data_IF_687234754443
#
_entry.id   IF_687234754443
#
_cell.length_a   1.000
_cell.length_b   1.000
_cell.length_c   1.000
_cell.angle_alpha   90.00
_cell.angle_beta   90.00
_cell.angle_gamma   90.00
#
_symmetry.space_group_name_H-M   'P 1'
#
loop_
_entity.id
_entity.type
_entity.pdbx_description
1 polymer ?
#
# COMPACT_ATOMS: atom_id res chain seq x y z
N UNK A 1 44.72 51.35 24.24
CA UNK A 1 44.69 50.00 24.90
C UNK A 1 43.76 48.86 23.71
N UNK A 2 44.50 47.78 23.27
CA UNK A 2 43.32 47.43 22.60
C UNK A 2 43.03 46.11 23.32
N UNK A 3 41.18 46.21 22.90
CA UNK A 3 40.51 45.40 23.39
C UNK A 3 40.83 43.53 23.10
N UNK A 4 40.76 42.84 23.80
CA UNK A 4 40.94 41.57 23.39
C UNK A 4 39.90 40.80 22.91
N UNK A 5 39.61 40.41 21.42
CA UNK A 5 38.45 39.76 21.51
C UNK A 5 38.50 38.41 22.21
N UNK A 6 37.28 38.01 22.40
CA UNK A 6 37.04 36.45 23.54
C UNK A 6 37.37 35.38 22.37
N UNK A 7 37.65 34.50 22.79
CA UNK A 7 38.40 32.95 22.30
C UNK A 7 36.73 32.47 21.49
N UNK A 8 36.88 31.39 20.64
CA UNK A 8 36.21 30.66 20.20
C UNK A 8 35.20 30.10 20.55
N UNK A 9 35.59 29.32 22.03
CA UNK A 9 34.90 28.56 23.25
C UNK A 9 33.93 29.06 24.38
N UNK A 10 33.81 30.45 24.31
CA UNK A 10 33.08 30.87 25.37
C UNK A 10 31.03 30.94 25.24
N UNK A 11 31.16 30.11 24.18
CA UNK A 11 29.36 30.12 24.08
C UNK A 11 28.66 29.25 25.29
N UNK A 12 27.76 29.52 25.99
CA UNK A 12 27.62 28.63 26.93
C UNK A 12 26.66 27.53 25.87
N UNK A 13 26.61 26.23 26.64
CA UNK A 13 25.79 25.17 25.83
C UNK A 13 24.40 25.56 25.15
N UNK A 14 23.94 25.56 24.27
CA UNK A 14 22.73 26.18 23.67
C UNK A 14 22.27 25.09 24.52
N UNK A 15 20.83 25.83 25.38
CA UNK A 15 19.88 24.69 25.71
C UNK A 15 19.51 23.72 24.85
N UNK A 16 19.39 22.73 25.30
CA UNK A 16 18.76 21.52 24.39
C UNK A 16 17.57 21.65 24.18
N UNK A 17 16.81 22.25 22.64
CA UNK A 17 16.09 22.56 22.34
C UNK A 17 15.06 21.46 21.79
N UNK A 18 14.63 20.68 23.37
CA UNK A 18 13.93 19.72 22.69
C UNK A 18 12.53 20.14 22.68
N UNK A 19 12.03 20.43 21.83
CA UNK A 19 10.75 19.97 21.40
C UNK A 19 10.13 19.01 20.84
N UNK A 20 10.34 17.89 21.60
CA UNK A 20 8.92 16.80 21.22
C UNK A 20 7.49 17.78 21.05
N UNK A 21 7.29 18.07 19.93
CA UNK A 21 5.50 18.24 19.87
C UNK A 21 4.88 17.12 20.38
N UNK A 22 3.48 17.36 20.68
CA UNK A 22 2.73 16.81 21.20
C UNK A 22 2.67 15.24 20.50
N UNK A 23 2.98 13.86 21.66
CA UNK A 23 3.03 12.90 20.99
C UNK A 23 2.18 12.50 20.16
N UNK A 24 2.65 12.12 18.88
CA UNK A 24 1.99 11.50 17.90
C UNK A 24 0.79 10.72 17.92
N UNK A 25 -0.28 10.92 18.60
CA UNK A 25 -1.23 9.38 19.42
C UNK A 25 -1.75 8.59 17.94
N UNK A 26 -2.54 9.31 17.24
CA UNK A 26 -2.91 8.85 15.90
C UNK A 26 -1.96 8.32 14.80
N UNK A 27 -0.67 8.61 14.85
CA UNK A 27 0.32 8.09 14.37
C UNK A 27 0.91 6.88 15.04
N UNK A 28 1.00 6.75 16.59
CA UNK A 28 1.20 5.46 17.20
C UNK A 28 0.85 4.61 17.56
N UNK A 29 -0.43 4.93 17.27
CA UNK A 29 -2.01 4.03 17.14
C UNK A 29 -2.15 3.46 15.79
N UNK A 30 -1.80 4.54 15.21
CA UNK A 30 -1.79 3.72 13.69
C UNK A 30 -0.50 2.77 13.76
N UNK A 31 1.03 2.75 13.98
CA UNK A 31 1.96 2.17 14.42
C UNK A 31 1.72 0.68 15.23
N UNK A 32 1.21 1.00 16.05
CA UNK A 32 1.29 -0.29 17.42
C UNK A 32 -0.09 -1.36 16.83
N UNK A 33 -0.57 -0.73 16.13
CA UNK A 33 -1.60 -1.81 15.55
C UNK A 33 -1.39 -3.12 14.65
N UNK A 34 -0.08 -2.64 14.13
CA UNK A 34 0.46 -3.39 13.04
C UNK A 34 0.68 -4.75 13.76
N UNK A 35 0.73 -5.90 12.78
CA UNK A 35 1.29 -6.90 13.04
C UNK A 35 2.35 -7.28 12.55
N UNK A 36 3.45 -8.54 12.97
CA UNK A 36 4.46 -8.40 12.87
C UNK A 36 4.76 -9.66 11.42
N UNK A 37 5.30 -9.38 10.23
CA UNK A 37 4.96 -10.75 9.45
C UNK A 37 6.51 -10.33 8.40
N UNK A 38 7.44 -11.81 8.64
CA UNK A 38 8.86 -12.06 8.15
C UNK A 38 8.04 -12.02 6.73
N UNK A 39 9.40 -10.75 5.93
CA UNK A 39 9.47 -11.13 4.46
C UNK A 39 10.93 -10.95 3.78
N UNK A 40 10.60 -11.68 2.95
CA UNK A 40 12.39 -11.41 2.56
C UNK A 40 12.70 -10.30 1.14
N UNK A 41 11.64 -10.08 0.62
CA UNK A 41 11.45 -8.99 -0.27
C UNK A 41 10.50 -8.07 -0.03
N UNK A 42 11.06 -6.56 -0.47
CA UNK A 42 10.26 -5.26 -0.27
C UNK A 42 8.97 -6.11 -1.19
N UNK A 43 9.45 -6.36 -2.51
CA UNK A 43 8.04 -6.65 -3.18
C UNK A 43 7.52 -7.75 -2.81
N UNK A 44 7.12 -8.46 -1.63
CA UNK A 44 6.18 -9.57 -1.11
C UNK A 44 5.22 -9.87 -0.41
N UNK A 45 5.21 -7.94 0.02
CA UNK A 45 4.07 -7.19 0.31
C UNK A 45 3.75 -5.96 -0.08
N UNK A 46 2.31 -6.23 -0.30
CA UNK A 46 1.86 -4.85 -1.27
C UNK A 46 0.71 -4.02 -0.63
N UNK A 47 1.05 -2.96 -1.03
CA UNK A 47 0.44 -1.74 -0.52
C UNK A 47 -0.69 -1.53 0.97
N UNK A 48 -1.82 -2.09 0.91
CA UNK A 48 -2.35 -1.89 2.06
C UNK A 48 -1.59 -3.29 2.94
N UNK A 49 -1.17 -4.28 3.06
CA UNK A 49 -0.30 -5.13 3.56
C UNK A 49 1.07 -4.31 4.28
N UNK A 50 1.45 -2.70 4.24
CA UNK A 50 1.99 -2.45 4.65
C UNK A 50 1.78 -1.21 5.76
N UNK A 51 0.03 -1.27 5.50
CA UNK A 51 -0.91 -0.35 6.11
C UNK A 51 -1.22 -1.47 7.50
N UNK A 52 -0.96 -2.97 7.20
CA UNK A 52 -1.84 -3.88 8.51
C UNK A 52 -0.89 -4.52 9.08
N UNK A 53 0.78 -4.67 8.15
CA UNK A 53 1.69 -5.37 8.59
C UNK A 53 2.89 -4.27 9.03
N UNK A 54 3.84 -4.77 9.66
CA UNK A 54 5.10 -3.73 9.77
C UNK A 54 6.14 -5.25 9.22
N UNK A 55 6.58 -4.78 8.35
CA UNK A 55 7.78 -5.64 7.54
C UNK A 55 8.79 -4.89 7.29
N UNK A 56 9.94 -5.51 7.63
CA UNK A 56 11.34 -5.13 7.03
C UNK A 56 11.69 -6.35 6.24
N UNK A 57 12.57 -6.33 5.07
CA UNK A 57 12.61 -7.59 4.01
C UNK A 57 13.73 -7.85 4.77
N UNK A 58 13.94 -9.22 4.26
CA UNK A 58 15.51 -10.07 5.17
C UNK A 58 15.61 -10.04 6.38
N UNK A 59 14.39 -9.87 7.04
CA UNK A 59 14.17 -10.25 8.44
C UNK A 59 13.79 -11.16 8.62
N UNK A 60 13.94 -12.22 8.86
CA UNK A 60 13.01 -13.72 8.87
C UNK A 60 13.10 -14.20 10.15
N UNK A 61 13.87 -13.29 10.87
CA UNK A 61 13.85 -13.70 12.18
C UNK A 61 12.86 -12.80 12.90
N UNK A 62 12.17 -13.54 14.22
CA UNK A 62 10.96 -12.68 14.43
C UNK A 62 11.71 -12.05 15.17
N UNK A 63 12.84 -12.04 15.84
CA UNK A 63 13.68 -11.37 17.27
C UNK A 63 13.96 -10.12 16.30
N UNK A 64 14.93 -10.36 15.20
CA UNK A 64 15.14 -9.23 14.45
C UNK A 64 13.97 -7.81 13.89
N UNK A 65 12.65 -8.46 13.81
CA UNK A 65 11.65 -7.57 13.33
C UNK A 65 11.20 -6.98 14.37
N UNK A 66 11.29 -8.12 15.46
CA UNK A 66 10.49 -7.10 17.35
C UNK A 66 11.63 -6.11 17.76
N UNK A 67 13.12 -6.32 17.67
CA UNK A 67 13.89 -5.28 17.77
C UNK A 67 14.03 -4.06 16.92
N UNK A 68 13.65 -3.87 15.68
CA UNK A 68 13.26 -2.79 15.00
C UNK A 68 11.84 -2.49 15.36
N UNK A 69 10.97 -2.71 15.26
CA UNK A 69 9.60 -2.63 15.94
C UNK A 69 9.97 -1.89 16.91
N UNK A 70 10.29 -2.26 17.85
CA UNK A 70 10.20 -1.71 19.29
C UNK A 70 11.22 -0.16 19.47
N UNK A 71 12.25 -0.26 18.41
CA UNK A 71 12.82 1.21 18.21
C UNK A 71 12.57 2.27 17.64
N UNK A 72 11.52 1.72 16.46
CA UNK A 72 10.36 2.51 15.99
C UNK A 72 9.87 3.05 16.39
N UNK A 73 9.04 2.08 17.63
CA UNK A 73 7.75 2.59 18.30
C UNK A 73 8.42 4.06 19.06
N UNK A 74 9.94 3.65 20.09
CA UNK A 74 10.45 4.86 20.51
C UNK A 74 10.65 6.03 19.66
N UNK A 75 11.04 6.01 18.51
CA UNK A 75 11.39 6.65 17.75
C UNK A 75 10.47 7.51 17.77
N UNK A 76 9.06 7.13 17.14
CA UNK A 76 7.60 7.97 16.81
C UNK A 76 7.15 8.36 18.77
N UNK A 77 7.26 7.51 19.65
CA UNK A 77 6.98 8.08 21.14
C UNK A 77 7.46 9.67 21.66
N UNK A 78 8.79 8.89 21.66
CA UNK A 78 9.87 9.72 22.14
C UNK A 78 10.54 11.23 21.20
N UNK A 79 9.93 11.10 19.71
CA UNK A 79 10.79 11.90 18.61
C UNK A 79 12.10 12.02 18.62
N UNK A 80 12.69 10.80 19.04
CA UNK A 80 13.93 10.24 18.31
C UNK A 80 14.50 10.62 17.33
N UNK A 81 15.64 11.00 17.19
CA UNK A 81 16.36 11.62 16.02
C UNK A 81 16.80 9.98 15.09
N UNK A 82 17.15 10.14 14.00
CA UNK A 82 17.57 9.14 13.18
C UNK A 82 19.10 8.98 13.80
N UNK A 83 19.92 9.49 14.24
CA UNK A 83 21.46 9.35 14.71
C UNK A 83 21.41 8.38 16.39
N UNK A 84 20.27 8.89 17.21
CA UNK A 84 20.28 7.91 18.27
C UNK A 84 19.43 6.61 17.78
N UNK A 85 18.35 6.58 16.66
CA UNK A 85 18.02 5.25 16.04
C UNK A 85 19.00 4.64 15.39
N UNK A 86 20.28 4.59 15.11
CA UNK A 86 21.18 4.34 14.52
C UNK A 86 22.30 3.65 15.92
N UNK A 87 21.92 4.47 16.60
CA UNK A 87 22.99 3.99 17.99
C UNK A 87 22.86 2.80 18.56
N UNK A 88 21.37 3.09 18.93
CA UNK A 88 20.80 2.44 19.94
C UNK A 88 20.30 0.64 18.71
N UNK A 89 20.12 1.11 17.67
CA UNK A 89 19.76 0.11 16.79
C UNK A 89 20.62 -1.41 16.66
N UNK A 90 21.88 -0.56 16.14
CA UNK A 90 22.68 -1.28 15.43
C UNK A 90 23.75 -2.19 16.37
N UNK A 91 24.06 -2.32 17.46
CA UNK A 91 24.58 -3.04 18.27
C UNK A 91 24.14 -4.73 18.70
N UNK A 92 22.43 -4.25 18.72
CA UNK A 92 21.22 -5.31 19.31
C UNK A 92 20.92 -6.08 17.67
N UNK A 93 21.12 -5.70 16.40
CA UNK A 93 21.16 -6.14 14.91
C UNK A 93 22.67 -6.98 15.06
N UNK A 94 23.33 -6.34 15.70
CA UNK A 94 24.64 -7.02 15.16
C UNK A 94 24.55 -8.73 16.58
N UNK A 95 24.60 -8.71 17.56
CA UNK A 95 23.91 -9.42 18.62
C UNK A 95 23.09 -10.47 17.88
N UNK A 96 22.13 -9.98 17.00
CA UNK A 96 21.26 -10.74 16.53
C UNK A 96 21.43 -11.73 15.45
N UNK A 97 22.93 -11.18 14.36
CA UNK A 97 23.54 -11.57 13.79
C UNK A 97 23.51 -10.75 12.16
N UNK A 98 22.52 -9.87 12.15
CA UNK A 98 21.38 -8.87 11.47
C UNK A 98 22.39 -7.86 10.75
N UNK A 99 23.53 -7.92 10.51
CA UNK A 99 24.46 -6.68 9.91
C UNK A 99 25.47 -7.37 8.74
N UNK A 100 25.50 -6.18 7.98
CA UNK A 100 26.59 -6.60 6.86
C UNK A 100 25.85 -7.47 5.60
N UNK A 101 26.65 -7.71 5.12
CA UNK A 101 26.19 -9.07 3.95
C UNK A 101 26.46 -10.55 4.67
N UNK A 102 25.59 -11.47 4.05
CA UNK A 102 25.48 -13.20 4.12
C UNK A 102 24.64 -12.92 3.13
N UNK A 103 25.03 -14.45 2.88
CA UNK A 103 24.65 -15.35 1.79
C UNK A 103 23.07 -16.18 2.63
N UNK A 104 22.13 -15.83 1.83
CA UNK A 104 20.51 -16.15 2.39
C UNK A 104 20.14 -16.91 0.90
N UNK A 105 19.68 -18.20 1.17
CA UNK A 105 18.11 -18.69 0.40
C UNK A 105 17.56 -18.16 -0.39
N UNK A 106 17.15 -17.94 -0.86
CA UNK A 106 15.81 -17.04 -1.64
C UNK A 106 14.63 -18.24 -1.42
N UNK A 107 13.55 -18.07 -0.36
CA UNK A 107 12.65 -19.25 -0.11
C UNK A 107 11.84 -19.45 -1.39
N UNK A 108 11.98 -18.37 -1.99
CA UNK A 108 11.24 -18.14 -3.84
C UNK A 108 11.24 -18.97 -4.82
N UNK A 109 12.62 -19.00 -4.85
CA UNK A 109 13.78 -19.53 -5.53
C UNK A 109 14.61 -20.59 -5.60
N UNK A 110 14.58 -21.05 -4.26
CA UNK A 110 15.73 -21.82 -3.45
C UNK A 110 16.95 -21.89 -4.04
N UNK A 111 17.50 -19.99 -4.71
CA UNK A 111 18.79 -20.06 -5.12
C UNK A 111 19.74 -19.49 -4.20
N UNK A 112 20.84 -19.73 -3.41
CA UNK A 112 21.80 -18.55 -2.45
C UNK A 112 22.23 -17.71 -3.10
N UNK A 113 22.09 -16.37 -2.29
CA UNK A 113 22.34 -15.32 -2.96
C UNK A 113 23.24 -14.48 -1.60
N UNK A 114 23.90 -13.82 -2.46
CA UNK A 114 24.65 -12.80 -1.44
C UNK A 114 23.59 -11.39 -1.04
N UNK A 115 22.97 -11.35 0.05
CA UNK A 115 22.25 -10.34 0.30
C UNK A 115 23.11 -9.33 1.20
N UNK A 116 22.25 -8.09 1.42
CA UNK A 116 22.84 -6.82 2.39
C UNK A 116 21.41 -7.25 3.43
N UNK A 117 22.17 -7.47 4.37
CA UNK A 117 21.27 -7.29 5.84
C UNK A 117 21.48 -6.17 6.34
N UNK A 118 21.43 -5.84 7.37
CA UNK A 118 21.75 -4.46 8.14
C UNK A 118 22.85 -3.35 7.66
N UNK A 119 22.27 -2.17 7.74
CA UNK A 119 23.55 -1.26 6.98
C UNK A 119 23.09 0.24 7.80
N UNK A 120 24.18 1.35 7.69
CA UNK A 120 23.66 2.46 8.20
C UNK A 120 22.84 3.32 7.19
N UNK A 121 23.45 2.99 5.99
CA UNK A 121 21.33 3.18 4.73
C UNK A 121 20.59 2.81 5.10
N UNK A 122 20.41 1.12 5.15
CA UNK A 122 19.13 0.67 5.46
C UNK A 122 18.06 1.07 6.81
N UNK A 123 19.27 1.25 7.46
CA UNK A 123 18.63 1.83 9.06
C UNK A 123 17.72 3.07 8.94
N UNK A 124 18.81 3.84 7.71
CA UNK A 124 18.44 5.12 7.32
C UNK A 124 16.73 4.94 6.85
N UNK A 125 16.43 4.10 5.53
CA UNK A 125 15.62 4.17 4.84
C UNK A 125 14.11 3.82 5.33
N UNK A 126 14.55 2.17 6.59
CA UNK A 126 13.74 2.17 7.71
C UNK A 126 12.90 3.28 8.41
N UNK A 127 13.73 4.09 9.25
CA UNK A 127 13.52 4.94 10.02
C UNK A 127 12.51 5.95 9.17
N UNK A 128 13.03 6.34 8.27
CA UNK A 128 12.59 7.35 7.46
C UNK A 128 11.04 6.74 6.36
N UNK A 129 10.93 5.62 6.80
CA UNK A 129 9.96 5.35 5.83
C UNK A 129 8.71 4.93 6.75
N UNK A 130 9.10 4.50 7.83
CA UNK A 130 8.07 4.37 8.95
C UNK A 130 7.67 5.29 9.82
N UNK A 131 8.99 6.10 10.02
CA UNK A 131 8.40 7.80 10.52
C UNK A 131 7.71 8.59 9.46
N UNK A 132 7.70 8.02 8.20
CA UNK A 132 6.80 9.30 7.13
C UNK A 132 5.02 8.65 7.32
N UNK A 133 4.89 7.38 6.92
CA UNK A 133 3.94 6.46 6.37
C UNK A 133 3.24 6.77 7.74
N UNK A 134 3.63 6.37 8.96
CA UNK A 134 2.95 6.37 10.35
C UNK A 134 2.64 8.16 10.79
N UNK A 135 3.18 8.72 10.50
CA UNK A 135 2.89 10.54 10.70
C UNK A 135 2.07 10.96 9.61
N UNK A 136 1.99 10.41 8.24
CA UNK A 136 0.65 10.73 7.13
C UNK A 136 -0.55 10.16 7.73
N UNK A 137 -0.76 9.02 8.15
CA UNK A 137 -1.30 8.16 8.28
C UNK A 137 -2.51 8.86 9.76
N UNK A 138 -1.27 9.20 10.92
CA UNK A 138 -2.04 9.71 11.99
C UNK A 138 -2.72 11.43 11.63
N UNK A 139 -2.06 11.73 10.65
CA UNK A 139 -2.47 13.23 9.80
C UNK A 139 -3.69 12.61 8.86
N UNK A 140 -4.24 12.10 8.15
CA UNK A 140 -5.41 11.76 7.74
C UNK A 140 -6.63 10.93 8.45
N UNK A 141 -6.33 10.59 9.89
CA UNK A 141 -7.07 10.25 10.72
C UNK A 141 -7.47 12.00 11.38
N UNK A 142 -7.04 12.72 11.58
CA UNK A 142 -7.06 13.91 11.78
C UNK A 142 -7.52 14.79 10.90
N UNK A 143 -7.13 14.52 9.46
CA UNK A 143 -7.80 15.10 8.42
C UNK A 143 -9.60 14.96 8.65
N UNK A 144 -9.91 13.79 8.19
CA UNK A 144 -11.19 13.45 8.58
C UNK A 144 -11.75 13.65 9.65
N UNK A 145 -11.36 14.01 10.89
CA UNK A 145 -11.65 14.69 12.09
C UNK A 145 -12.26 16.09 11.90
N UNK A 146 -11.45 16.66 10.97
CA UNK A 146 -11.41 18.21 11.16
C UNK A 146 -11.98 18.68 9.44
N UNK A 147 -12.46 17.70 8.68
CA UNK A 147 -13.01 18.16 7.50
C UNK A 147 -14.14 19.16 7.14
N UNK A 148 -15.26 19.15 8.37
CA UNK A 148 -16.13 19.99 8.59
C UNK A 148 -15.37 21.61 8.63
N UNK A 149 -14.53 21.53 9.35
CA UNK A 149 -13.85 23.14 9.12
C UNK A 149 -12.57 23.27 7.96
N UNK A 150 -12.03 22.03 8.04
CA UNK A 150 -10.94 22.36 6.89
C UNK A 150 -11.02 21.20 5.83
N UNK A 151 -11.90 21.59 4.65
CA UNK A 151 -12.73 20.45 3.97
C UNK A 151 -11.46 20.67 2.31
N UNK A 152 -10.37 21.10 2.47
CA UNK A 152 -9.71 21.61 1.26
C UNK A 152 -7.94 20.55 1.87
N UNK A 153 -7.73 20.22 1.11
CA UNK A 153 -6.64 19.50 1.15
C UNK A 153 -5.40 20.20 -0.16
N UNK A 154 -4.20 20.69 0.31
CA UNK A 154 -3.22 21.47 -0.73
C UNK A 154 -2.02 20.77 -0.94
N UNK A 155 -1.86 20.02 -1.72
CA UNK A 155 -0.55 19.45 -2.36
C UNK A 155 0.71 20.13 -2.19
N UNK A 156 1.86 20.25 -1.23
CA UNK A 156 2.80 20.70 -1.88
C UNK A 156 4.23 20.28 -1.43
N UNK A 157 5.41 20.41 -2.15
CA UNK A 157 6.54 19.86 -2.24
C UNK A 157 7.39 19.74 -1.03
N UNK A 158 7.70 18.82 -0.74
CA UNK A 158 8.73 18.70 0.64
C UNK A 158 9.96 19.59 0.44
N UNK A 159 10.77 19.25 1.25
CA UNK A 159 12.51 20.24 1.03
C UNK A 159 13.37 18.97 -0.14
N UNK A 160 12.96 17.89 -0.68
CA UNK A 160 13.93 17.42 -1.75
C UNK A 160 14.59 18.33 -2.55
N UNK A 161 16.22 17.75 -2.80
CA UNK A 161 17.15 18.81 -4.31
C UNK A 161 16.13 18.66 -5.36
N UNK A 162 15.92 16.98 -5.86
CA UNK A 162 15.19 16.66 -6.90
C UNK A 162 13.45 16.26 -6.48
N UNK A 163 12.85 16.69 -7.43
CA UNK A 163 11.80 16.36 -7.28
C UNK A 163 10.81 15.48 -9.01
N UNK A 164 10.47 14.81 -8.56
CA UNK A 164 9.49 14.06 -9.98
C UNK A 164 8.51 15.20 -10.54
N UNK A 165 8.65 15.17 -12.10
CA UNK A 165 8.09 15.90 -12.59
C UNK A 165 6.49 15.92 -12.40
N UNK A 166 5.63 14.69 -12.30
CA UNK A 166 4.58 14.67 -11.56
C UNK A 166 4.27 15.45 -10.74
N UNK A 167 5.32 15.10 -9.30
CA UNK A 167 5.60 15.53 -7.89
C UNK A 167 5.31 17.40 -7.95
N UNK A 168 6.05 18.07 -8.79
CA UNK A 168 5.82 19.46 -9.49
C UNK A 168 4.49 19.98 -9.85
N UNK A 169 3.81 18.82 -11.36
CA UNK A 169 2.69 19.27 -11.50
C UNK A 169 1.59 18.96 -10.70
N UNK A 170 1.92 18.31 -9.06
CA UNK A 170 0.97 18.19 -8.08
C UNK A 170 0.87 19.47 -7.40
N UNK A 171 2.20 20.07 -7.46
CA UNK A 171 2.29 21.51 -6.52
C UNK A 171 1.36 22.07 -6.79
N UNK A 172 0.72 22.80 -5.46
CA UNK A 172 -0.44 23.62 -5.73
C UNK A 172 -1.99 23.09 -6.30
N UNK A 173 -2.28 21.67 -6.06
CA UNK A 173 -3.11 20.80 -6.53
C UNK A 173 -3.82 21.45 -5.07
N UNK A 174 -5.35 21.82 -5.37
CA UNK A 174 -6.13 21.79 -4.40
C UNK A 174 -7.32 21.30 -4.45
N UNK A 175 -7.65 20.04 -3.91
CA UNK A 175 -9.08 19.41 -3.05
C UNK A 175 -9.77 19.68 -2.51
N UNK A 176 -10.93 19.43 -2.15
CA UNK A 176 -11.47 18.47 -1.14
C UNK A 176 -10.98 17.43 -0.71
N UNK A 177 -11.29 17.40 0.62
CA UNK A 177 -10.46 16.18 1.77
C UNK A 177 -11.44 14.88 1.01
N UNK A 178 -12.75 14.97 0.58
CA UNK A 178 -13.52 13.30 -0.17
C UNK A 178 -12.90 13.67 -1.85
N UNK A 179 -12.16 14.23 -1.96
CA UNK A 179 -11.53 13.41 -3.55
C UNK A 179 -10.75 12.25 -3.73
N UNK A 180 -11.36 11.41 -4.71
CA UNK A 180 -10.99 10.07 -5.35
C UNK A 180 -9.26 9.94 -5.20
N UNK A 181 -8.70 11.22 -5.81
CA UNK A 181 -6.91 11.39 -5.94
C UNK A 181 -6.22 11.20 -4.07
N UNK A 182 -6.70 11.74 -3.51
CA UNK A 182 -6.44 11.69 -2.06
C UNK A 182 -6.63 9.77 -1.65
N UNK A 183 -7.32 8.92 -2.09
CA UNK A 183 -7.09 7.53 -2.01
C UNK A 183 -5.72 7.14 -2.33
N UNK A 184 -5.08 7.26 -3.53
CA UNK A 184 -3.63 6.92 -4.13
C UNK A 184 -2.69 7.94 -3.80
N UNK A 185 -3.06 9.05 -3.76
CA UNK A 185 -1.71 10.11 -4.08
C UNK A 185 -1.64 11.22 -2.20
N UNK A 186 -1.86 10.30 -1.31
CA UNK A 186 -1.25 11.15 0.07
C UNK A 186 -0.14 10.38 0.59
N UNK A 187 1.28 11.79 0.25
CA UNK A 187 2.04 11.43 0.45
C UNK A 187 2.37 10.81 1.95
N UNK A 188 3.54 10.06 2.03
CA UNK A 188 4.36 9.60 1.23
C UNK A 188 4.25 8.95 0.09
N UNK A 189 4.33 9.41 -1.43
CA UNK A 189 4.09 8.88 -3.05
C UNK A 189 5.22 8.08 -3.23
N UNK A 190 6.08 7.42 -2.50
CA UNK A 190 7.16 6.62 -3.51
C UNK A 190 8.44 6.66 -1.99
N UNK A 191 9.54 6.25 -2.44
CA UNK A 191 10.79 6.10 -1.25
C UNK A 191 11.68 7.09 -1.66
N UNK A 192 11.58 7.81 -0.43
CA UNK A 192 12.44 9.35 -0.21
C UNK A 192 11.76 10.29 -0.95
N UNK A 193 10.25 10.34 -0.68
CA UNK A 193 9.37 11.49 -1.10
C UNK A 193 9.43 12.25 0.29
N UNK A 194 9.56 13.61 0.33
CA UNK A 194 9.38 14.55 1.41
C UNK A 194 8.17 15.41 1.23
N UNK A 195 7.37 14.81 -0.01
CA UNK A 195 6.18 15.83 -0.06
C UNK A 195 4.99 15.77 1.02
N UNK A 196 4.42 16.56 1.02
CA UNK A 196 3.17 16.57 2.47
C UNK A 196 1.28 17.21 1.43
N UNK A 197 0.45 17.19 2.31
CA UNK A 197 -0.34 18.04 2.05
C UNK A 197 -0.79 18.88 3.04
N UNK A 198 -1.43 19.99 2.97
CA UNK A 198 -2.26 20.76 4.21
C UNK A 198 -3.77 20.93 4.17
N UNK A 199 -4.41 20.95 4.85
CA UNK A 199 -5.48 21.31 5.25
C UNK A 199 -5.68 22.80 5.84
N UNK A 200 -7.08 23.29 4.90
CA UNK A 200 -7.30 24.60 4.20
C UNK A 200 -8.28 25.04 4.50
N UNK A 201 -8.84 25.95 5.10
CA UNK A 201 -10.36 26.31 5.04
C UNK A 201 -11.21 26.96 3.84
N UNK A 202 -12.29 27.29 4.17
CA UNK A 202 -12.92 27.86 3.00
C UNK A 202 -12.55 29.11 2.56
N UNK A 203 -12.34 29.58 3.87
CA UNK A 203 -11.69 31.18 3.25
C UNK A 203 -10.52 30.84 2.46
N UNK A 204 -9.64 30.22 3.28
CA UNK A 204 -7.86 30.33 2.99
C UNK A 204 -8.16 29.66 1.21
N UNK A 205 -9.06 28.70 1.41
CA UNK A 205 -8.98 28.21 -0.01
C UNK A 205 -9.06 29.15 -1.16
N UNK A 206 -10.44 30.28 -1.46
CA UNK A 206 -10.30 31.54 -1.90
C UNK A 206 -9.32 32.37 -1.81
N UNK A 207 -8.94 32.65 -0.53
CA UNK A 207 -7.62 33.60 -1.02
C UNK A 207 -6.56 33.03 -1.87
N UNK A 208 -6.56 31.31 -1.53
CA UNK A 208 -5.49 30.72 -2.70
C UNK A 208 -6.01 30.45 -3.78
N UNK A 209 -7.02 30.48 -4.06
CA UNK A 209 -7.16 30.33 -5.71
C UNK A 209 -7.42 32.07 -6.13
N UNK A 210 -7.18 32.96 -5.61
CA UNK A 210 -7.06 34.24 -6.42
C UNK A 210 -5.48 34.52 -5.90
N UNK A 211 -4.83 34.49 -5.59
CA UNK A 211 -3.82 35.00 -5.12
C UNK A 211 -2.30 33.72 -5.47
N UNK A 212 -2.85 32.48 -5.22
CA UNK A 212 -1.73 31.41 -5.86
C UNK A 212 -1.02 30.81 -4.96
N UNK A 213 -0.17 30.25 -5.06
CA UNK A 213 0.36 29.23 -4.12
C UNK A 213 1.90 29.51 -4.17
N UNK A 214 2.96 29.67 -3.30
CA UNK A 214 4.39 29.42 -3.26
C UNK A 214 5.17 28.56 -4.34
N UNK A 215 6.02 28.99 -5.24
CA UNK A 215 6.56 27.87 -5.84
C UNK A 215 8.08 27.38 -4.99
N UNK A 216 8.19 26.04 -4.52
CA UNK A 216 9.18 25.65 -3.86
C UNK A 216 10.50 26.13 -4.48
N UNK A 217 11.58 26.87 -3.72
CA UNK A 217 12.83 26.56 -4.03
C UNK A 217 13.21 27.44 -5.23
N UNK A 218 12.73 28.55 -5.48
CA UNK A 218 13.30 29.86 -6.44
C UNK A 218 14.64 30.89 -4.83
N UNK A 219 15.64 29.97 -5.14
CA UNK A 219 16.72 30.85 -4.59
C UNK A 219 16.60 31.98 -5.71
N UNK A 220 17.01 33.40 -5.29
CA UNK A 220 17.62 34.42 -5.99
C UNK A 220 18.96 34.07 -6.28
N UNK A 221 19.22 34.27 -7.94
CA UNK A 221 20.82 34.25 -7.95
C UNK A 221 21.20 35.68 -8.07
N UNK A 222 21.90 35.83 -8.37
CA UNK A 222 22.99 37.04 -7.99
C UNK A 222 23.05 37.24 -9.36
N UNK A 223 22.70 38.52 -10.07
CA UNK A 223 22.75 38.33 -11.56
C UNK A 223 24.28 38.35 -12.28
N UNK A 224 25.29 38.66 -11.61
CA UNK A 224 26.69 38.99 -11.70
C UNK A 224 27.27 37.81 -11.76
N UNK A 225 27.16 36.87 -11.07
CA UNK A 225 27.86 35.74 -10.43
C UNK A 225 27.18 34.82 -10.71
N UNK A 226 25.86 34.53 -10.78
CA UNK A 226 24.80 32.94 -10.89
C UNK A 226 24.68 33.00 -9.98
N UNK A 227 25.20 32.76 -8.86
CA UNK A 227 25.67 32.00 -7.42
C UNK A 227 23.87 32.27 -6.71
N UNK A 228 23.98 30.94 -5.87
CA UNK A 228 22.44 31.59 -4.91
C UNK A 228 22.72 32.64 -4.01
N UNK A 229 22.00 33.85 -3.79
CA UNK A 229 21.87 34.75 -2.75
C UNK A 229 21.77 34.11 -1.41
N UNK A 230 21.13 33.25 -0.80
CA UNK A 230 20.86 32.86 -0.01
C UNK A 230 18.99 33.05 0.38
N UNK A 231 18.77 33.99 -0.54
CA UNK A 231 17.12 34.53 -0.60
C UNK A 231 16.68 33.57 -1.18
N UNK A 232 15.11 33.65 -0.88
CA UNK A 232 14.52 33.21 -1.71
C UNK A 232 13.47 33.84 -2.53
N UNK A 233 13.20 33.75 -3.78
CA UNK A 233 12.53 34.64 -4.80
C UNK A 233 10.86 34.25 -4.40
N UNK A 234 9.91 34.75 -3.73
CA UNK A 234 8.28 34.61 -3.32
C UNK A 234 7.82 34.64 -5.09
N UNK A 235 7.97 33.95 -5.90
CA UNK A 235 7.26 33.79 -6.98
C UNK A 235 5.79 32.97 -6.67
N UNK A 236 4.68 33.34 -7.41
CA UNK A 236 3.33 32.20 -6.88
C UNK A 236 3.18 31.67 -8.24
N UNK A 237 2.38 30.58 -8.02
CA UNK A 237 2.11 29.90 -9.54
C UNK A 237 0.28 30.02 -9.00
N UNK A 238 -0.83 29.79 -10.13
CA UNK A 238 -2.03 29.57 -9.67
C UNK A 238 -2.09 27.80 -9.01
N UNK A 239 -3.22 27.90 -8.37
CA UNK A 239 -3.60 26.78 -7.75
C UNK A 239 -4.52 25.77 -8.45
N UNK A 240 -4.66 24.58 -8.70
CA UNK A 240 -5.36 24.01 -9.63
C UNK A 240 -6.47 23.60 -8.54
N UNK A 241 -7.58 23.32 -8.93
CA UNK A 241 -8.87 22.74 -8.00
C UNK A 241 -9.27 21.59 -9.02
N UNK A 242 -8.99 21.39 -10.06
CA UNK A 242 -9.90 20.35 -10.73
C UNK A 242 -8.62 19.11 -10.19
N UNK A 243 -9.77 17.64 -10.03
CA UNK A 243 -8.99 16.58 -9.83
C UNK A 243 -8.15 15.74 -11.28
N UNK A 244 -7.23 15.70 -11.15
CA UNK A 244 -6.12 14.78 -12.16
C UNK A 244 -6.63 13.70 -12.98
N UNK A 245 -6.66 13.94 -14.22
CA UNK A 245 -6.81 12.78 -14.59
C UNK A 245 -5.84 11.15 -14.72
N UNK A 246 -5.74 10.12 -13.69
CA UNK A 246 -4.81 9.55 -13.30
C UNK A 246 -4.34 8.07 -14.21
N UNK A 247 -3.35 9.08 -14.80
CA UNK A 247 -3.10 8.14 -16.01
C UNK A 247 -2.30 7.18 -15.06
N UNK A 248 -2.50 5.58 -15.54
CA UNK A 248 -1.68 4.23 -14.84
C UNK A 248 -0.35 3.65 -16.20
N UNK A 249 0.46 3.45 -15.19
CA UNK A 249 1.43 2.40 -16.43
C UNK A 249 1.37 1.17 -15.46
N UNK A 250 1.78 -0.33 -16.88
CA UNK A 250 1.54 -1.18 -16.24
C UNK A 250 3.27 -1.68 -15.51
N UNK A 251 3.36 -2.03 -14.67
CA UNK A 251 4.37 -2.55 -13.82
C UNK A 251 4.24 -4.07 -13.33
N UNK A 252 5.12 -4.71 -13.50
CA UNK A 252 5.70 -6.23 -13.42
C UNK A 252 6.69 -6.42 -12.87
N UNK A 253 5.69 -7.18 -11.74
CA UNK A 253 6.60 -7.55 -10.06
C UNK A 253 7.46 -8.59 -10.61
N UNK A 254 8.78 -8.49 -10.61
CA UNK A 254 9.40 -9.58 -10.96
C UNK A 254 9.66 -10.68 -10.68
N UNK A 255 9.17 -10.29 -9.40
CA UNK A 255 9.24 -11.55 -7.66
C UNK A 255 8.07 -12.78 -8.32
N UNK A 256 7.08 -11.90 -8.18
CA UNK A 256 5.57 -12.38 -8.09
C UNK A 256 5.07 -12.45 -9.62
N UNK A 257 5.63 -12.11 -10.39
CA UNK A 257 5.10 -11.94 -11.62
C UNK A 257 3.79 -11.91 -12.35
N UNK A 258 3.22 -10.75 -11.30
CA UNK A 258 1.98 -10.61 -11.39
C UNK A 258 2.27 -8.58 -12.31
N UNK A 259 1.47 -8.66 -12.75
CA UNK A 259 1.11 -7.44 -13.92
C UNK A 259 0.30 -6.57 -12.96
N UNK A 260 0.70 -5.02 -12.69
CA UNK A 260 0.16 -4.46 -12.02
C UNK A 260 -0.21 -2.95 -12.89
N UNK A 261 -1.21 -1.98 -12.36
CA UNK A 261 -1.12 -0.94 -13.17
C UNK A 261 -0.91 0.42 -11.72
N UNK A 262 0.07 0.61 -11.81
CA UNK A 262 0.49 1.49 -10.75
C UNK A 262 -0.02 3.17 -11.45
N UNK A 263 -0.14 4.29 -10.63
CA UNK A 263 -0.19 5.49 -10.97
C UNK A 263 0.55 5.92 -11.17
N UNK A 264 1.14 6.50 -12.49
CA UNK A 264 2.33 7.68 -12.93
C UNK A 264 2.56 8.43 -12.08
N UNK A 265 3.70 9.09 -11.60
CA UNK A 265 4.02 9.46 -10.40
C UNK A 265 4.52 9.11 -9.18
N UNK A 266 3.92 7.81 -8.73
CA UNK A 266 3.71 6.79 -7.98
C UNK A 266 4.77 5.72 -8.03
N UNK A 267 5.48 5.66 -6.94
CA UNK A 267 6.15 3.83 -6.82
C UNK A 267 5.29 3.14 -6.55
N UNK A 268 5.40 1.74 -7.15
CA UNK A 268 5.12 0.39 -6.93
C UNK A 268 4.61 0.22 -5.38
N UNK A 269 3.53 0.08 -4.66
CA UNK A 269 3.50 -0.67 -3.60
C UNK A 269 3.31 0.58 -3.10
N UNK A 270 3.51 2.28 -2.95
CA UNK A 270 2.96 3.28 -2.97
C UNK A 270 1.37 3.83 -2.87
N UNK A 271 1.41 3.50 -4.11
CA UNK A 271 -0.01 3.77 -4.48
C UNK A 271 -1.34 3.71 -3.73
N UNK A 272 -1.67 4.05 -2.26
CA UNK A 272 -2.44 3.64 -0.94
C UNK A 272 -2.14 5.01 0.11
N UNK A 273 -3.61 5.15 0.39
CA UNK A 273 -3.41 6.29 1.45
C UNK A 273 -3.15 5.46 2.84
N UNK A 274 -2.48 5.51 3.81
CA UNK A 274 -1.50 4.67 4.43
C UNK A 274 -2.88 4.81 5.81
N UNK A 275 -3.92 6.53 5.81
CA UNK A 275 -4.24 6.62 6.89
C UNK A 275 -5.58 6.08 6.37
N UNK A 276 -6.23 5.57 5.30
CA UNK A 276 -7.56 5.43 4.49
C UNK A 276 -7.41 3.59 5.34
N UNK A 277 -6.17 2.58 5.16
CA UNK A 277 -6.23 1.27 5.15
C UNK A 277 -6.67 0.98 6.23
N UNK A 278 -6.88 1.78 7.31
CA UNK A 278 -6.29 1.30 8.73
C UNK A 278 -7.26 0.30 9.44
N UNK A 279 -9.08 1.09 9.42
CA UNK A 279 -9.75 0.22 10.31
C UNK A 279 -10.52 -1.35 9.26
N UNK A 280 -11.34 -0.66 8.42
CA UNK A 280 -11.96 -1.88 7.40
C UNK A 280 -10.63 -2.32 6.86
N UNK A 281 -9.93 -2.20 5.99
CA UNK A 281 -9.08 -2.99 5.58
C UNK A 281 -8.06 -3.85 5.95
N UNK A 282 -7.53 -2.98 7.47
CA UNK A 282 -7.40 -4.81 8.85
C UNK A 282 -8.19 -5.71 9.44
N UNK A 283 -9.30 -4.77 9.75
CA UNK A 283 -10.49 -5.72 9.96
C UNK A 283 -9.99 -7.14 8.82
N UNK A 284 -10.98 -6.66 7.50
CA UNK A 284 -10.98 -7.62 6.47
C UNK A 284 -9.56 -8.82 6.50
N UNK A 285 -7.92 -7.95 6.76
CA UNK A 285 -6.80 -9.11 6.62
C UNK A 285 -6.88 -9.86 7.60
N UNK A 286 -7.45 -9.27 9.14
CA UNK A 286 -7.46 -10.14 10.25
C UNK A 286 -8.10 -11.19 10.01
N UNK A 287 -9.31 -10.54 9.57
CA UNK A 287 -10.53 -11.80 8.95
C UNK A 287 -10.31 -13.18 7.82
N UNK A 288 -9.20 -12.46 6.85
CA UNK A 288 -8.94 -13.09 5.91
C UNK A 288 -7.66 -13.98 6.68
N UNK A 289 -6.51 -13.93 7.54
CA UNK A 289 -5.89 -14.65 8.41
C UNK A 289 -6.74 -15.41 9.02
N UNK A 290 -8.29 -15.33 10.07
CA UNK A 290 -8.89 -16.18 10.91
C UNK A 290 -9.36 -17.29 9.77
N UNK A 291 -9.95 -17.03 8.79
CA UNK A 291 -10.10 -17.69 7.94
C UNK A 291 -9.41 -18.82 7.06
N UNK A 292 -8.27 -18.58 6.91
CA UNK A 292 -7.24 -19.19 6.39
C UNK A 292 -6.78 -20.34 7.50
N UNK A 293 -7.15 -20.19 8.59
CA UNK A 293 -6.40 -20.81 9.93
C UNK A 293 -7.68 -22.10 10.37
N UNK A 294 -8.91 -21.32 9.93
CA UNK A 294 -10.46 -21.95 10.55
C UNK A 294 -10.39 -23.29 9.33
N UNK A 295 -11.18 -23.64 9.87
CA UNK A 295 -11.88 -25.09 9.56
C UNK A 295 -12.73 -24.94 8.08
N UNK A 296 -12.50 -25.27 6.89
CA UNK A 296 -13.03 -24.89 5.63
C UNK A 296 -14.73 -24.85 5.61
N UNK A 297 -15.37 -25.48 6.09
CA UNK A 297 -17.05 -25.07 6.29
C UNK A 297 -17.19 -24.14 7.10
N UNK A 298 -16.70 -23.72 8.08
CA UNK A 298 -17.17 -22.82 8.89
C UNK A 298 -16.34 -21.59 8.35
N UNK A 299 -14.84 -21.27 7.64
CA UNK A 299 -14.95 -20.14 6.32
C UNK A 299 -15.56 -19.78 5.65
N UNK A 300 -15.91 -20.91 4.98
CA UNK A 300 -16.64 -20.79 3.92
C UNK A 300 -18.08 -20.07 3.85
N UNK A 301 -18.57 -20.73 5.46
CA UNK A 301 -20.22 -19.87 6.07
C UNK A 301 -19.65 -18.20 6.15
N UNK A 302 -18.73 -17.94 6.62
CA UNK A 302 -18.61 -16.86 7.49
C UNK A 302 -18.21 -15.83 6.08
N UNK A 303 -18.02 -16.72 4.91
CA UNK A 303 -17.43 -15.82 3.89
C UNK A 303 -18.32 -15.21 3.35
N UNK A 304 -19.75 -16.41 2.84
CA UNK A 304 -20.99 -16.09 2.21
C UNK A 304 -21.38 -15.33 3.35
N UNK A 305 -21.56 -14.95 4.28
CA UNK A 305 -22.34 -13.99 5.62
C UNK A 305 -21.57 -12.95 4.90
N UNK A 306 -20.45 -12.82 5.32
CA UNK A 306 -19.64 -11.04 4.91
C UNK A 306 -19.97 -10.61 3.28
N UNK A 307 -19.63 -11.54 2.44
CA UNK A 307 -20.54 -11.02 1.15
C UNK A 307 -21.44 -10.65 1.05
N UNK A 308 -22.37 -11.14 1.64
CA UNK A 308 -24.26 -10.80 1.91
C UNK A 308 -23.89 -9.59 2.61
N UNK A 309 -23.56 -9.00 3.60
CA UNK A 309 -23.76 -8.06 4.52
C UNK A 309 -23.13 -6.82 3.17
N UNK A 310 -24.23 -5.60 4.31
CA UNK A 310 -23.94 -4.23 3.50
C UNK A 310 -22.13 -4.11 3.67
N UNK A 311 -21.40 -4.62 4.16
CA UNK A 311 -19.95 -3.69 4.05
C UNK A 311 -19.23 -4.28 2.58
N UNK A 312 -20.09 -5.13 2.08
CA UNK A 312 -19.72 -5.35 0.65
C UNK A 312 -19.98 -4.66 -0.17
N UNK A 313 -21.26 -4.21 -0.06
CA UNK A 313 -21.53 -2.81 -0.73
C UNK A 313 -20.91 -1.54 -0.79
N UNK A 314 -20.62 -1.46 0.61
CA UNK A 314 -20.07 -0.14 0.86
C UNK A 314 -18.14 -0.34 0.46
N UNK A 315 -18.05 -1.30 0.44
CA UNK A 315 -16.32 -1.92 0.20
C UNK A 315 -16.61 -1.72 -1.36
N UNK A 316 -17.32 -1.88 -2.08
CA UNK A 316 -17.36 -1.88 -3.84
C UNK A 316 -17.82 -0.54 -3.85
N UNK A 317 -18.64 0.45 -3.29
CA UNK A 317 -18.43 1.78 -3.56
C UNK A 317 -17.18 2.45 -3.20
N UNK A 318 -16.58 2.03 -2.21
CA UNK A 318 -14.95 2.55 -2.10
C UNK A 318 -13.42 1.63 -1.76
N UNK A 319 -13.52 1.01 -2.99
CA UNK A 319 -12.67 -0.35 -2.33
C UNK A 319 -11.55 -0.07 -1.59
N UNK A 320 -11.11 -0.44 -0.60
CA UNK A 320 -10.41 -0.13 -0.10
C UNK A 320 -9.41 -1.56 0.75
N UNK A 321 -8.22 -2.17 0.80
CA UNK A 321 -7.66 -3.52 1.24
C UNK A 321 -7.92 -4.66 0.00
N UNK A 322 -7.85 -5.60 0.61
CA UNK A 322 -8.43 -6.58 0.03
C UNK A 322 -9.77 -7.53 0.87
N UNK A 323 -10.77 -8.00 0.27
CA UNK A 323 -11.99 -8.43 0.62
C UNK A 323 -11.82 -10.08 0.45
N UNK A 324 -12.05 -10.70 1.29
CA UNK A 324 -12.11 -11.99 1.36
C UNK A 324 -13.36 -12.43 0.72
N UNK A 325 -13.56 -13.35 -0.36
CA UNK A 325 -14.85 -13.54 -1.39
C UNK A 325 -15.05 -14.67 -1.33
N UNK A 326 -14.35 -15.99 -1.27
CA UNK A 326 -14.41 -17.19 -0.91
C UNK A 326 -12.89 -17.91 -0.03
N UNK A 327 -13.46 -19.24 -0.20
CA UNK A 327 -12.55 -19.86 0.52
C UNK A 327 -12.76 -21.57 -0.26
N UNK A 328 -11.83 -21.76 -1.25
CA UNK A 328 -10.96 -23.36 -2.17
C UNK A 328 -10.53 -24.68 -1.05
N UNK A 329 -11.31 -25.86 -1.75
CA UNK A 329 -10.69 -26.59 -1.17
C UNK A 329 -9.08 -27.01 -1.38
N UNK A 330 -8.81 -27.70 -0.50
CA UNK A 330 -7.16 -28.09 -0.34
C UNK A 330 -6.79 -28.70 -2.12
N UNK A 331 -7.66 -29.74 -2.45
CA UNK A 331 -7.54 -30.42 -4.08
C UNK A 331 -7.10 -29.54 -5.00
N UNK A 332 -8.46 -28.42 -5.15
CA UNK A 332 -8.33 -27.32 -5.86
C UNK A 332 -6.88 -25.95 -5.35
N UNK A 333 -6.52 -26.38 -4.13
CA UNK A 333 -5.26 -25.25 -4.11
C UNK A 333 -4.62 -25.90 -4.55
N UNK A 334 -3.76 -26.94 -3.94
CA UNK A 334 -2.55 -27.99 -4.42
C UNK A 334 -2.56 -27.59 -6.00
N UNK A 335 -3.86 -27.71 -7.10
CA UNK A 335 -4.15 -27.79 -8.53
C UNK A 335 -3.12 -26.59 -9.19
N UNK A 336 -3.23 -25.84 -8.31
CA UNK A 336 -2.92 -24.21 -8.70
C UNK A 336 -1.46 -24.19 -7.64
N UNK A 337 -0.77 -24.46 -7.40
CA UNK A 337 0.58 -24.67 -6.11
C UNK A 337 0.34 -23.67 -5.16
N UNK A 338 -1.02 -23.51 -4.57
CA UNK A 338 -1.36 -22.13 -3.78
C UNK A 338 -1.32 -23.54 -2.42
N UNK A 339 -0.76 -22.42 -1.27
CA UNK A 339 -0.52 -23.25 0.13
C UNK A 339 -1.74 -22.06 0.58
N UNK A 340 -2.34 -21.06 0.26
CA UNK A 340 -3.48 -20.23 1.30
C UNK A 340 -4.88 -20.95 -0.06
N UNK A 341 -5.99 -20.68 0.95
CA UNK A 341 -7.28 -21.28 0.70
C UNK A 341 -8.36 -19.94 0.82
N UNK A 342 -7.78 -19.14 1.38
CA UNK A 342 -8.78 -17.66 1.25
C UNK A 342 -8.78 -17.12 -0.43
N UNK A 343 -9.71 -16.79 -1.44
CA UNK A 343 -9.90 -16.23 -2.64
C UNK A 343 -10.16 -14.89 -2.34
N UNK A 344 -9.24 -13.42 -2.48
CA UNK A 344 -9.48 -12.37 -2.11
C UNK A 344 -10.04 -11.28 -3.43
N UNK A 345 -10.90 -10.21 -3.54
CA UNK A 345 -10.69 -9.56 -4.23
C UNK A 345 -10.14 -8.12 -3.84
N UNK A 346 -8.88 -8.02 -4.91
CA UNK A 346 -8.40 -6.67 -5.06
C UNK A 346 -9.03 -5.76 -5.61
N UNK A 347 -8.71 -3.91 -5.02
CA UNK A 347 -9.11 -3.05 -5.73
C UNK A 347 -9.27 -3.09 -7.26
N UNK A 348 -7.76 -3.76 -7.76
CA UNK A 348 -8.00 -3.83 -9.42
C UNK A 348 -8.41 -4.75 -10.05
N UNK A 349 -8.85 -5.76 -9.43
CA UNK A 349 -9.92 -6.67 -9.88
C UNK A 349 -10.76 -6.21 -10.05
N UNK A 350 -11.22 -5.53 -8.79
CA UNK A 350 -12.67 -5.03 -8.88
C UNK A 350 -12.90 -3.61 -9.72
N UNK A 351 -12.52 -3.03 -9.84
CA UNK A 351 -11.79 -1.87 -11.10
C UNK A 351 -12.18 -2.49 -12.38
N UNK A 352 -11.58 -3.89 -12.67
CA UNK A 352 -11.75 -4.24 -14.36
C UNK A 352 -13.11 -4.48 -14.24
N UNK A 353 -13.03 -5.64 -12.61
CA UNK A 353 -14.41 -5.99 -13.19
C UNK A 353 -15.79 -5.33 -13.06
N UNK A 354 -15.89 -3.98 -12.39
CA UNK A 354 -16.93 -2.95 -12.71
C UNK A 354 -16.79 -2.40 -14.02
N UNK A 355 -15.79 -2.35 -14.76
CA UNK A 355 -15.28 -1.49 -16.07
C UNK A 355 -16.27 -3.17 -17.54
N UNK A 356 -15.87 -4.14 -16.86
CA UNK A 356 -16.37 -5.62 -18.12
C UNK A 356 -17.39 -5.77 -17.76
N UNK A 357 -18.14 -5.62 -16.49
CA UNK A 357 -19.35 -6.63 -15.98
C UNK A 357 -20.03 -5.42 -15.16
N UNK A 358 -20.50 -4.22 -15.37
CA UNK A 358 -21.04 -3.60 -14.65
C UNK A 358 -22.73 -3.77 -14.30
N UNK A 359 -22.83 -4.74 -14.60
CA UNK A 359 -24.22 -5.58 -14.96
C UNK A 359 -24.38 -6.83 -13.34
N UNK A 360 -23.48 -6.74 -12.47
CA UNK A 360 -23.13 -7.63 -11.63
C UNK A 360 -23.42 -6.55 -10.63
N UNK A 361 -24.60 -7.27 -9.49
CA UNK A 361 -24.77 -6.71 -8.40
C UNK A 361 -24.09 -7.23 -7.18
N UNK A 362 -23.72 -6.46 -6.01
CA UNK A 362 -23.04 -6.90 -5.26
C UNK A 362 -23.44 -8.51 -4.67
N UNK A 363 -25.13 -8.56 -4.22
CA UNK A 363 -25.42 -9.83 -3.79
C UNK A 363 -24.96 -10.66 -4.72
N UNK A 364 -24.60 -10.72 -5.85
CA UNK A 364 -24.81 -12.24 -7.15
C UNK A 364 -22.71 -12.66 -6.47
N UNK A 365 -21.97 -11.82 -5.73
CA UNK A 365 -20.55 -12.01 -5.56
C UNK A 365 -21.02 -13.05 -4.69
N UNK A 366 -21.96 -13.49 -3.86
CA UNK A 366 -22.11 -14.38 -2.61
C UNK A 366 -21.79 -15.78 -3.75
N UNK A 367 -22.50 -15.73 -4.71
CA UNK A 367 -21.83 -16.82 -5.77
C UNK A 367 -20.65 -17.35 -6.07
N UNK A 368 -19.77 -16.66 -5.69
CA UNK A 368 -18.19 -16.98 -5.99
C UNK A 368 -18.31 -18.41 -4.87
N UNK A 369 -18.52 -18.47 -3.97
CA UNK A 369 -18.55 -19.00 -2.82
C UNK A 369 -18.95 -20.68 -3.24
N UNK A 370 -20.26 -20.09 -3.89
CA UNK A 370 -21.10 -21.48 -4.59
C UNK A 370 -20.43 -22.17 -5.88
N UNK A 371 -19.78 -21.33 -6.39
CA UNK A 371 -18.54 -21.72 -7.27
C UNK A 371 -17.54 -22.65 -7.64
N UNK A 372 -17.13 -22.20 -6.11
CA UNK A 372 -15.73 -22.38 -5.94
C UNK A 372 -15.82 -24.19 -4.78
N UNK A 373 -17.04 -24.28 -4.35
CA UNK A 373 -17.36 -25.62 -3.58
C UNK A 373 -18.15 -26.43 -4.60
N UNK A 374 -19.46 -26.15 -5.65
CA UNK A 374 -19.94 -26.27 -6.30
C UNK A 374 -20.08 -27.30 -7.73
N UNK A 375 -19.41 -26.00 -8.39
CA UNK A 375 -18.86 -26.00 -9.86
C UNK A 375 -17.57 -26.62 -9.90
N UNK A 376 -17.88 -26.97 -11.48
CA UNK A 376 -17.11 -27.60 -12.18
C UNK A 376 -15.61 -26.97 -11.73
N UNK A 377 -14.71 -27.38 -11.85
CA UNK A 377 -13.53 -26.59 -11.43
C UNK A 377 -12.21 -27.25 -12.66
N UNK A 378 -11.83 -25.90 -13.53
CA UNK A 378 -11.64 -26.58 -14.56
C UNK A 378 -10.48 -25.74 -14.86
N UNK A 379 -8.62 -26.37 -14.56
CA UNK A 379 -7.25 -25.73 -14.86
C UNK A 379 -7.17 -24.88 -16.15
N UNK A 380 -6.87 -23.62 -15.95
CA UNK A 380 -6.44 -22.36 -17.61
C UNK A 380 -5.14 -21.61 -17.38
N UNK A 381 -4.35 -22.36 -17.09
CA UNK A 381 -2.88 -22.17 -16.95
C UNK A 381 -2.10 -22.97 -15.82
N UNK A 382 -1.16 -22.90 -15.56
CA UNK A 382 -0.39 -23.62 -14.05
C UNK A 382 -0.79 -23.00 -13.04
N UNK A 383 -1.45 -21.95 -12.65
CA UNK A 383 -1.80 -21.53 -11.54
C UNK A 383 -3.41 -20.82 -11.46
N UNK A 384 -3.89 -21.07 -12.22
CA UNK A 384 -4.67 -20.63 -12.21
C UNK A 384 -6.16 -21.62 -12.54
N UNK A 385 -7.64 -21.39 -11.86
CA UNK A 385 -9.00 -22.36 -11.89
C UNK A 385 -9.91 -21.46 -12.38
N UNK A 386 -11.03 -21.90 -12.90
CA UNK A 386 -11.87 -21.29 -13.77
C UNK A 386 -13.08 -22.59 -13.26
N UNK A 387 -14.06 -21.84 -12.16
CA UNK A 387 -15.19 -22.36 -11.65
C UNK A 387 -16.21 -22.20 -12.74
N UNK A 388 -17.02 -23.18 -13.10
CA UNK A 388 -18.27 -23.18 -13.80
C UNK A 388 -19.78 -23.65 -13.06
N UNK A 389 -20.32 -22.74 -11.97
CA UNK A 389 -21.28 -22.86 -11.95
C UNK A 389 -22.86 -23.02 -12.78
N UNK A 390 -23.44 -24.35 -13.17
CA UNK A 390 -24.59 -24.25 -13.92
C UNK A 390 -25.70 -24.49 -13.30
N UNK A 391 -25.87 -23.33 -12.21
CA UNK A 391 -27.17 -22.72 -11.63
C UNK A 391 -27.97 -22.29 -12.54
N UNK A 392 -29.23 -22.05 -12.04
CA UNK A 392 -30.23 -21.39 -12.53
C UNK A 392 -30.26 -20.06 -13.65
N UNK A 393 -29.05 -18.98 -13.16
CA UNK A 393 -28.41 -18.22 -13.65
C UNK A 393 -27.40 -18.55 -14.48
N UNK A 394 -26.41 -19.20 -13.80
CA UNK A 394 -24.75 -19.58 -14.05
C UNK A 394 -23.70 -18.89 -13.78
N UNK A 395 -23.14 -19.47 -13.48
CA UNK A 395 -21.99 -18.06 -13.27
C UNK A 395 -20.36 -18.82 -13.52
N UNK A 396 -19.50 -17.89 -14.03
CA UNK A 396 -18.19 -18.13 -13.89
C UNK A 396 -17.29 -17.61 -13.05
N UNK A 397 -16.42 -18.29 -12.55
CA UNK A 397 -15.64 -17.43 -11.72
C UNK A 397 -13.82 -17.75 -12.06
N UNK A 398 -13.09 -17.07 -11.88
CA UNK A 398 -11.63 -17.41 -12.29
C UNK A 398 -11.00 -16.74 -11.16
N UNK A 399 -9.98 -18.03 -10.67
CA UNK A 399 -9.49 -17.66 -9.20
C UNK A 399 -7.92 -17.67 -10.15
N UNK A 400 -6.92 -17.28 -9.49
CA UNK A 400 -5.56 -17.22 -9.45
C UNK A 400 -4.78 -17.48 -8.42
N UNK A 401 -3.49 -18.12 -8.14
CA UNK A 401 -2.58 -17.74 -7.42
C UNK A 401 -1.32 -16.77 -7.93
N UNK A 402 -0.65 -16.43 -7.16
CA UNK A 402 0.29 -15.62 -6.82
C UNK A 402 1.54 -16.93 -6.89
N UNK A 403 2.42 -16.16 -7.94
CA UNK A 403 3.74 -17.00 -7.98
C UNK A 403 4.40 -17.64 -6.64
N UNK A 404 4.03 -17.31 -5.85
CA UNK A 404 4.33 -17.74 -4.65
C UNK A 404 3.60 -18.60 -3.87
N UNK A 405 2.15 -18.57 -4.01
CA UNK A 405 0.90 -19.67 -3.76
C UNK A 405 0.58 -19.19 -2.85
N UNK A 406 1.20 -18.07 -1.79
CA UNK A 406 0.89 -17.68 -0.49
C UNK A 406 -0.70 -16.70 -0.28
N UNK A 407 -0.93 -16.51 -1.86
CA UNK A 407 -2.64 -15.86 -1.94
C UNK A 407 -2.72 -16.50 -3.22
N UNK A 408 -4.60 -16.32 -3.11
CA UNK A 408 -5.46 -16.22 -4.29
C UNK A 408 -6.11 -15.20 -4.32
N UNK A 409 -6.31 -14.63 -5.51
CA UNK A 409 -7.26 -13.35 -6.34
C UNK A 409 -8.31 -13.82 -6.62
N UNK A 410 -9.64 -13.37 -6.88
CA UNK A 410 -10.52 -13.60 -7.99
C UNK A 410 -10.33 -12.93 -9.10
N UNK A 411 -10.13 -13.14 -10.42
CA UNK A 411 -9.99 -12.16 -11.41
C UNK A 411 -10.89 -11.66 -12.09
N UNK A 412 -11.60 -12.44 -12.16
CA UNK A 412 -13.12 -12.34 -13.43
C UNK A 412 -14.43 -12.97 -12.77
N UNK A 413 -15.03 -12.69 -12.66
CA UNK A 413 -16.88 -13.00 -12.62
C UNK A 413 -17.96 -12.43 -13.39
N UNK A 414 -18.74 -13.44 -14.14
CA UNK A 414 -19.45 -13.15 -14.98
C UNK A 414 -20.44 -14.57 -14.82
N UNK A 415 -21.82 -13.63 -15.55
CA UNK A 415 -22.73 -14.69 -15.61
C UNK A 415 -22.82 -15.44 -17.08
N UNK A 416 -22.41 -16.47 -17.02
CA UNK A 416 -23.23 -17.81 -18.03
C UNK A 416 -24.12 -16.86 -19.29
N UNK A 417 -24.02 -17.25 -20.31
CA UNK A 417 -25.54 -16.75 -21.20
C UNK A 417 -26.16 -17.15 -21.00
N UNK A 418 -27.35 -16.74 -21.06
CA UNK A 418 -29.00 -17.00 -21.07
C UNK A 418 -29.21 -18.25 -22.33
N UNK A 419 -28.34 -17.54 -23.21
CA UNK A 419 -28.59 -18.85 -24.75
C UNK A 419 -27.85 -19.76 -24.36
N UNK A 420 -29.01 -20.97 -24.43
CA UNK A 420 -28.34 -22.17 -24.13
C UNK A 420 -26.93 -22.74 -25.10
N UNK A 421 -27.13 -22.03 -26.31
CA UNK A 421 -25.90 -22.80 -27.23
C UNK A 421 -24.80 -21.78 -27.06
N UNK A 422 -24.81 -20.68 -26.47
CA UNK A 422 -23.64 -19.84 -26.20
C UNK A 422 -23.21 -20.20 -25.04
N UNK A 423 -23.89 -20.89 -23.89
CA UNK A 423 -23.38 -21.82 -22.67
C UNK A 423 -22.43 -22.74 -22.51
N UNK A 424 -23.74 -23.64 -23.59
CA UNK A 424 -22.66 -25.16 -24.02
C UNK A 424 -21.74 -24.72 -24.96
N UNK A 425 -21.69 -23.53 -25.34
CA UNK A 425 -20.11 -23.66 -26.47
C UNK A 425 -18.94 -23.35 -25.42
N UNK A 426 -19.27 -22.11 -24.60
CA UNK A 426 -18.34 -21.36 -23.62
C UNK A 426 -17.98 -22.73 -22.93
N UNK A 427 -18.84 -23.44 -21.91
CA UNK A 427 -18.60 -24.74 -21.45
C UNK A 427 -17.41 -25.39 -22.00
N UNK A 428 -18.16 -26.10 -23.00
CA UNK A 428 -17.15 -26.63 -24.06
C UNK A 428 -15.74 -26.08 -24.04
N UNK A 429 -15.96 -24.62 -24.97
CA UNK A 429 -14.40 -24.21 -24.76
C UNK A 429 -13.41 -24.26 -23.39
N UNK A 430 -14.22 -23.84 -22.80
CA UNK A 430 -13.22 -23.88 -21.38
C UNK A 430 -12.76 -25.18 -20.71
N UNK A 431 -13.72 -26.18 -21.16
CA UNK A 431 -13.33 -27.69 -20.68
C UNK A 431 -12.22 -28.15 -21.95
N UNK A 432 -12.09 -28.05 -23.23
CA UNK A 432 -11.00 -28.52 -24.57
C UNK A 432 -9.93 -27.94 -23.66
N UNK A 433 -10.18 -26.58 -23.40
CA UNK A 433 -8.54 -25.81 -22.73
C UNK A 433 -7.89 -26.40 -21.68
N UNK A 434 -8.78 -27.00 -20.01
CA UNK A 434 -8.53 -27.62 -18.98
C UNK A 434 -7.81 -29.20 -19.73
N UNK A 435 -8.39 -29.41 -20.71
CA UNK A 435 -8.01 -30.80 -21.30
C UNK A 435 -6.71 -30.72 -22.03
N UNK A 436 -6.44 -29.61 -22.76
CA UNK A 436 -5.00 -29.57 -23.42
C UNK A 436 -3.89 -29.47 -22.26
N UNK A 437 -3.93 -28.66 -21.49
CA UNK A 437 -2.97 -28.28 -20.17
C UNK A 437 -2.91 -29.02 -19.54
N UNK A 438 -3.84 -30.53 -19.44
CA UNK A 438 -3.93 -31.70 -18.42
C UNK A 438 -2.29 -32.59 -19.58
N UNK A 439 -3.12 -32.71 -20.83
CA UNK A 439 -2.30 -33.83 -21.71
C UNK A 439 -0.69 -33.56 -21.86
N UNK A 440 -0.36 -32.09 -21.31
CA UNK A 440 1.29 -31.80 -21.85
C UNK A 440 1.47 -32.33 -20.50
N UNK A 441 2.59 -33.19 -20.51
CA UNK A 441 3.61 -33.81 -19.84
C UNK A 441 4.60 -34.22 -20.51
#
# INVERSE_FOLDING_TARGET
>A
MPQERPGKNDYPPKPGFSFPGPEPKEALEYFRRKDLKPSFSYKDVWREEHATNFVVAKAMQLDVLTEIRAEVDRALAEGRTLQQFQKDLKPRLESLGWWGRKDMVDPLTGEEREVQLGSPRRLRTIYRTNMRTARAAGQWERIERTKQGLPYLLYQLGPSREHRPEHVAWHGLLLPVDDPFWTTHLPPNGWGCKCRVRQVTKTEAERIKRDGVQIPGAQELDPETGLPTGRLVKRRMPVRTDSPTITRREWINKRTGEVQRVPVGLDPGWDYNPGVSGRLGQALEQMAGKLETAHKADAAGSVRELVRSPVFGEWMRNPRGEFPLAVIQDADASRIGASAHVVRFSRDSWEKQNREHPELEPQEYAAVQDAVEQGRAVKDGERSLVYLLEDATGYVAVVKATLSGKALFLTSFRRLSRDAVKRDETTRRLLRRGEKDAGGK
#
